data_IF_283563194796
#
_entry.id   IF_283563194796
#
_cell.length_a   1.000
_cell.length_b   1.000
_cell.length_c   1.000
_cell.angle_alpha   90.00
_cell.angle_beta   90.00
_cell.angle_gamma   90.00
#
_symmetry.space_group_name_H-M   'P 1'
#
loop_
_entity.id
_entity.type
_entity.pdbx_description
1 polymer ?
#
# COMPACT_ATOMS: atom_id res chain seq x y z
N UNK A 1 -17.78 32.66 6.91
CA UNK A 1 -17.24 31.50 6.08
C UNK A 1 -16.43 30.89 6.68
N UNK A 2 -16.88 29.60 7.09
CA UNK A 2 -16.10 28.48 7.73
C UNK A 2 -15.88 27.21 6.90
N UNK A 3 -14.73 27.35 5.62
CA UNK A 3 -14.17 26.22 5.30
C UNK A 3 -13.64 25.31 6.42
N UNK A 4 -14.84 24.47 7.04
CA UNK A 4 -14.54 23.39 7.63
C UNK A 4 -13.12 22.40 6.81
N UNK A 5 -12.10 22.45 6.92
CA UNK A 5 -11.08 21.86 5.84
C UNK A 5 -10.84 20.18 6.49
N UNK A 6 -12.16 19.80 5.95
CA UNK A 6 -12.25 18.53 6.72
C UNK A 6 -11.29 17.52 6.00
N UNK A 7 -10.01 17.10 6.72
CA UNK A 7 -9.05 16.20 5.77
C UNK A 7 -9.77 14.75 5.80
N UNK A 8 -9.96 14.58 4.94
CA UNK A 8 -10.95 13.23 4.59
C UNK A 8 -9.93 11.89 5.09
N UNK A 9 -8.30 12.00 4.82
CA UNK A 9 -7.45 10.79 4.92
C UNK A 9 -6.19 11.08 4.99
N UNK A 10 -4.86 10.85 5.00
CA UNK A 10 -3.56 10.71 5.27
C UNK A 10 -2.89 10.27 3.81
N UNK A 11 -1.89 11.13 3.44
CA UNK A 11 -0.87 11.23 2.31
C UNK A 11 0.45 10.67 2.87
N UNK A 12 0.90 9.35 2.90
CA UNK A 12 2.59 9.28 3.71
C UNK A 12 3.09 9.25 2.42
N UNK A 13 4.05 9.88 1.97
CA UNK A 13 4.71 10.15 0.94
C UNK A 13 5.82 9.14 1.48
N UNK A 14 6.60 8.10 0.86
CA UNK A 14 7.59 7.08 1.21
C UNK A 14 8.95 7.37 0.17
N UNK A 15 9.85 7.52 0.69
CA UNK A 15 11.24 7.79 -0.39
C UNK A 15 11.65 6.88 -1.02
N UNK A 16 11.18 5.33 -1.15
CA UNK A 16 11.66 4.38 -1.71
C UNK A 16 13.00 3.24 -0.66
N UNK A 17 12.90 2.24 -0.67
CA UNK A 17 13.81 1.46 0.32
C UNK A 17 13.44 0.99 1.39
N UNK A 18 11.99 1.25 2.08
CA UNK A 18 11.58 1.23 2.49
C UNK A 18 11.61 -0.74 3.24
N UNK A 19 11.55 -0.58 4.54
CA UNK A 19 11.86 -1.81 5.27
C UNK A 19 10.84 -2.75 4.83
N UNK A 20 10.88 -4.26 4.97
CA UNK A 20 10.02 -4.94 4.48
C UNK A 20 10.46 -6.55 5.81
N UNK A 21 11.44 -5.66 6.87
CA UNK A 21 11.66 -6.80 7.95
C UNK A 21 12.48 -8.24 7.30
N UNK A 22 13.52 -7.75 6.33
CA UNK A 22 14.64 -8.50 5.78
C UNK A 22 15.74 -7.84 5.89
N UNK A 23 16.05 -6.96 6.29
CA UNK A 23 17.19 -6.06 6.33
C UNK A 23 17.75 -5.30 7.69
N UNK A 24 19.25 -5.26 8.07
CA UNK A 24 19.91 -5.18 9.16
C UNK A 24 19.65 -4.42 10.10
N UNK A 25 17.94 -4.24 10.09
CA UNK A 25 17.98 -3.56 11.53
C UNK A 25 16.94 -4.71 12.47
N UNK A 26 17.11 -4.42 13.71
CA UNK A 26 15.90 -5.54 14.58
C UNK A 26 14.88 -5.90 14.47
N UNK A 27 14.27 -7.00 14.34
CA UNK A 27 12.85 -7.13 13.78
C UNK A 27 11.83 -5.93 14.82
N UNK A 28 12.58 -5.82 16.04
CA UNK A 28 11.68 -4.92 16.69
C UNK A 28 11.63 -3.07 16.04
N UNK A 29 12.61 -2.79 15.53
CA UNK A 29 12.40 -1.53 14.63
C UNK A 29 11.64 -1.72 13.62
N UNK A 30 11.63 -2.84 13.15
CA UNK A 30 10.49 -2.81 11.88
C UNK A 30 9.07 -2.70 12.24
N UNK A 31 8.97 -3.42 13.38
CA UNK A 31 7.70 -3.24 14.23
C UNK A 31 7.25 -1.90 14.88
N UNK A 32 7.56 -1.39 15.78
CA UNK A 32 7.35 -0.11 16.36
C UNK A 32 7.86 0.88 15.60
N UNK A 33 8.85 1.08 14.69
CA UNK A 33 9.46 2.71 13.54
C UNK A 33 9.60 2.26 12.34
N UNK A 34 9.74 1.19 12.06
CA UNK A 34 8.91 0.82 10.10
C UNK A 34 8.02 1.54 9.84
N UNK A 35 7.95 1.88 8.67
CA UNK A 35 7.24 2.87 8.06
C UNK A 35 5.74 2.26 7.60
N UNK A 36 5.80 0.55 7.22
CA UNK A 36 4.42 -0.06 7.51
C UNK A 36 3.78 -0.73 8.33
N UNK A 37 4.99 0.06 9.55
CA UNK A 37 3.57 0.00 10.23
C UNK A 37 3.01 1.02 11.26
N UNK A 38 3.83 2.97 10.79
CA UNK A 38 2.79 3.60 10.44
C UNK A 38 1.60 3.46 9.73
N UNK A 39 2.19 2.92 8.04
CA UNK A 39 0.79 3.04 7.37
C UNK A 39 -0.47 1.96 7.96
N UNK A 40 -0.01 1.06 8.89
CA UNK A 40 -1.05 0.64 9.57
C UNK A 40 -1.68 0.93 10.92
N UNK A 41 -1.10 2.27 11.23
CA UNK A 41 -1.27 3.26 12.57
C UNK A 41 -2.19 4.41 11.96
N UNK A 42 -2.35 4.68 10.36
CA UNK A 42 -2.71 5.37 9.85
C UNK A 42 -4.39 5.00 9.76
N UNK A 43 -4.39 3.45 9.44
CA UNK A 43 -5.59 2.87 9.39
C UNK A 43 -6.48 2.45 10.38
N UNK A 44 -6.50 1.49 10.56
CA UNK A 44 -7.05 0.47 11.42
C UNK A 44 -6.38 -0.41 12.26
N UNK A 45 -5.09 -0.17 12.76
CA UNK A 45 -3.86 -1.49 12.62
C UNK A 45 -4.09 -2.38 11.95
N UNK A 46 -3.92 -3.35 12.76
CA UNK A 46 -3.75 -5.13 12.41
C UNK A 46 -4.93 -5.88 11.78
N UNK A 47 -5.88 -4.56 11.71
CA UNK A 47 -7.21 -4.91 11.38
C UNK A 47 -7.46 -4.58 9.82
N UNK A 48 -6.94 -3.63 9.49
CA UNK A 48 -6.65 -2.85 8.32
C UNK A 48 -6.47 -3.24 7.01
N UNK A 49 -7.74 -2.62 5.93
CA UNK A 49 -7.70 -3.45 4.84
C UNK A 49 -6.79 -3.09 4.10
N UNK A 50 -5.49 -3.43 3.50
CA UNK A 50 -4.63 -2.89 2.78
C UNK A 50 -4.46 -3.28 1.44
N UNK A 51 -4.69 -2.23 0.30
CA UNK A 51 -4.45 -2.57 -0.68
C UNK A 51 -3.39 -2.46 -1.41
N UNK A 52 -2.56 -2.99 -2.09
CA UNK A 52 -0.78 -2.83 -2.77
C UNK A 52 -1.23 -2.90 -4.05
N UNK A 53 -0.92 -1.33 -4.41
CA UNK A 53 -0.86 -1.50 -6.02
C UNK A 53 0.71 -1.44 -6.85
N UNK A 54 1.16 -2.57 -7.32
CA UNK A 54 3.05 -2.95 -7.48
C UNK A 54 2.39 -2.26 -9.19
N UNK A 55 1.97 -1.66 -9.51
CA UNK A 55 2.05 -1.09 -10.92
C UNK A 55 3.47 -0.19 -11.58
N UNK A 56 4.03 -0.06 -10.00
CA UNK A 56 5.24 0.52 -10.98
C UNK A 56 6.24 -0.45 -11.24
N UNK A 57 6.33 -1.42 -10.58
CA UNK A 57 7.48 -2.64 -10.75
C UNK A 57 7.31 -3.15 -12.03
N UNK A 58 8.49 -3.64 -12.22
CA UNK A 58 8.86 -4.91 -13.55
C UNK A 58 8.73 -6.30 -13.06
N UNK A 59 8.82 -6.66 -11.56
CA UNK A 59 8.33 -7.66 -11.06
C UNK A 59 6.71 -7.83 -10.24
N UNK A 60 6.15 -7.42 -10.50
CA UNK A 60 4.79 -6.70 -9.55
C UNK A 60 4.12 -8.24 -9.12
N UNK A 61 4.44 -9.80 -9.33
CA UNK A 61 3.88 -10.38 -8.50
C UNK A 61 5.17 -10.51 -7.34
N UNK A 62 6.01 -10.64 -7.67
CA UNK A 62 7.11 -10.87 -6.36
C UNK A 62 7.13 -9.48 -5.61
N UNK A 63 7.12 -8.04 -5.62
CA UNK A 63 6.74 -6.67 -5.10
C UNK A 63 5.46 -7.27 -4.17
N UNK A 64 4.68 -7.69 -4.81
CA UNK A 64 2.75 -8.16 -3.94
C UNK A 64 3.05 -8.76 -2.99
N UNK A 65 3.67 -10.09 -3.13
CA UNK A 65 3.94 -10.94 -2.25
C UNK A 65 5.44 -10.50 -1.10
N UNK A 66 5.97 -9.79 -1.20
CA UNK A 66 6.78 -9.28 -0.40
C UNK A 66 6.15 -8.29 0.54
N UNK A 67 4.99 -7.40 0.17
CA UNK A 67 4.22 -7.06 0.79
C UNK A 67 2.97 -7.39 1.74
N UNK A 68 2.71 -8.35 1.25
CA UNK A 68 1.86 -9.40 1.79
C UNK A 68 2.24 -10.23 3.16
N UNK A 69 3.67 -10.93 3.03
CA UNK A 69 4.76 -11.15 3.88
C UNK A 69 4.96 -9.92 5.18
N UNK A 70 5.42 -9.05 4.67
CA UNK A 70 5.73 -7.44 5.55
C UNK A 70 4.78 -7.29 6.83
N UNK A 71 3.65 -7.27 5.43
CA UNK A 71 2.17 -7.06 6.66
C UNK A 71 1.96 -7.97 7.97
N UNK A 72 2.05 -8.99 6.97
CA UNK A 72 2.23 -10.39 7.57
C UNK A 72 2.73 -10.45 9.37
N UNK A 73 3.67 -10.13 9.01
CA UNK A 73 4.56 -9.92 9.91
C UNK A 73 4.46 -8.99 11.62
N UNK A 74 3.99 -7.94 10.90
CA UNK A 74 3.16 -6.69 11.50
C UNK A 74 1.75 -7.28 12.03
N UNK A 75 1.45 -8.30 11.60
CA UNK A 75 0.03 -9.19 12.10
C UNK A 75 -1.29 -8.66 11.12
N UNK A 76 -0.91 -7.98 10.42
CA UNK A 76 -2.10 -7.38 9.24
C UNK A 76 -2.42 -8.75 7.73
N UNK A 77 -3.24 -9.73 8.31
CA UNK A 77 -2.97 -10.23 7.07
C UNK A 77 -4.44 -9.80 5.93
N UNK A 78 -4.87 -8.58 6.20
CA UNK A 78 -6.33 -8.23 4.99
C UNK A 78 -5.45 -7.63 4.34
N UNK A 79 -4.01 -8.26 3.53
CA UNK A 79 -3.68 -7.15 2.12
C UNK A 79 -3.97 -8.27 0.71
N UNK A 80 -5.33 -6.86 0.08
CA UNK A 80 -5.15 -7.71 -1.35
C UNK A 80 -3.92 -6.81 -2.33
N UNK A 81 -3.89 -7.57 -2.73
CA UNK A 81 -2.81 -7.18 -4.37
C UNK A 81 -3.35 -6.72 -5.41
N UNK A 82 -3.67 -5.65 -6.14
CA UNK A 82 -4.44 -5.12 -7.45
C UNK A 82 -2.96 -4.86 -8.55
N UNK A 83 -2.61 -5.99 -8.93
CA UNK A 83 -1.60 -5.93 -10.45
C UNK A 83 -2.66 -5.63 -11.17
N UNK A 84 -2.85 -4.17 -11.74
CA UNK A 84 -2.87 -3.27 -12.73
C UNK A 84 -2.32 -3.43 -13.86
N UNK A 85 -2.76 -4.31 -14.78
CA UNK A 85 -1.43 -4.55 -16.23
C UNK A 85 -2.61 -3.31 -16.99
N UNK A 86 -3.28 -3.10 -17.38
CA UNK A 86 -4.44 -2.06 -18.17
C UNK A 86 -5.22 -1.10 -17.35
N UNK A 87 -5.79 -0.30 -17.98
CA UNK A 87 -7.08 0.50 -17.48
C UNK A 87 -7.93 0.20 -17.70
N UNK A 88 -8.59 -0.81 -18.25
CA UNK A 88 -9.93 -1.54 -17.84
C UNK A 88 -9.91 -2.34 -16.94
N UNK A 89 -8.57 -3.00 -16.30
CA UNK A 89 -8.95 -3.36 -15.19
C UNK A 89 -8.89 -2.64 -13.57
N UNK A 90 -8.25 -0.97 -13.80
CA UNK A 90 -8.75 -0.46 -13.04
C UNK A 90 -10.08 0.37 -12.77
N UNK A 91 -10.72 0.20 -13.79
CA UNK A 91 -11.76 0.90 -13.55
C UNK A 91 -13.05 -0.73 -13.28
N UNK A 92 -12.40 -1.71 -13.17
CA UNK A 92 -13.45 -2.69 -12.88
C UNK A 92 -14.19 -2.98 -11.35
N UNK A 93 -15.25 -3.78 -11.48
CA UNK A 93 -15.96 -3.71 -10.16
C UNK A 93 -15.44 -3.91 -8.95
N UNK A 94 -14.21 -5.65 -9.58
CA UNK A 94 -13.43 -5.67 -8.50
C UNK A 94 -12.65 -4.81 -7.83
N UNK A 95 -11.82 -3.73 -8.27
CA UNK A 95 -10.82 -2.76 -7.98
C UNK A 95 -11.70 -1.73 -7.46
N UNK A 96 -12.78 -1.43 -7.79
CA UNK A 96 -13.36 -0.38 -7.18
C UNK A 96 -13.88 -0.70 -5.92
N UNK A 97 -14.30 -2.02 -5.81
CA UNK A 97 -14.74 -2.67 -4.89
C UNK A 97 -13.91 -2.65 -4.03
N UNK A 98 -12.51 -2.90 -3.87
CA UNK A 98 -11.32 -3.01 -2.92
C UNK A 98 -10.98 -1.73 -2.47
N UNK A 99 -11.09 -0.93 -3.25
CA UNK A 99 -10.70 0.49 -3.02
C UNK A 99 -11.46 1.00 -2.20
N UNK A 100 -12.82 0.92 -2.65
CA UNK A 100 -13.94 1.50 -1.75
C UNK A 100 -13.90 1.26 -0.36
N UNK A 101 -13.54 0.20 0.05
CA UNK A 101 -13.23 -0.40 1.12
C UNK A 101 -12.10 -0.97 1.73
N UNK A 102 -11.34 -0.26 1.48
CA UNK A 102 -9.49 -0.15 1.57
C UNK A 102 -9.15 0.74 3.10
N UNK A 103 -9.05 0.15 3.70
CA UNK A 103 -8.25 1.53 5.26
C UNK A 103 -7.20 1.82 4.47
N UNK A 104 -6.13 1.33 4.20
CA UNK A 104 -5.19 2.01 3.06
C UNK A 104 -4.42 1.41 1.86
N UNK A 105 -4.67 2.81 0.99
CA UNK A 105 -3.91 1.91 -0.20
C UNK A 105 -2.61 2.23 0.00
N UNK A 106 -1.83 1.32 -1.01
CA UNK A 106 -0.20 1.85 -0.96
C UNK A 106 0.19 1.44 -2.35
N UNK A 107 0.96 2.63 -3.37
CA UNK A 107 1.68 2.45 -4.32
C UNK A 107 2.61 1.61 -4.36
N UNK A 108 3.48 0.44 -5.06
CA UNK A 108 4.24 0.22 -4.58
C UNK A 108 5.56 1.30 -5.39
N UNK A 109 6.94 1.25 -5.17
CA UNK A 109 7.92 2.10 -5.57
C UNK A 109 8.18 1.36 -7.67
N UNK A 110 9.00 1.79 -8.29
CA UNK A 110 9.06 1.40 -9.89
C UNK A 110 9.15 2.47 -10.84
N UNK A 111 8.84 2.80 -11.91
CA UNK A 111 8.67 3.64 -12.26
C UNK A 111 7.15 4.26 -12.76
N UNK A 112 6.57 5.41 -12.38
CA UNK A 112 5.94 6.21 -12.05
C UNK A 112 4.57 6.55 -13.10
N UNK A 113 5.61 6.91 -14.65
CA UNK A 113 4.99 6.87 -15.76
C UNK A 113 3.58 5.42 -16.01
N UNK A 114 4.26 4.60 -15.63
CA UNK A 114 3.49 3.21 -15.69
C UNK A 114 2.23 2.90 -14.77
N UNK A 115 2.01 3.71 -13.82
CA UNK A 115 1.34 3.95 -12.95
C UNK A 115 -0.02 5.15 -13.97
N UNK A 116 0.63 6.16 -14.63
CA UNK A 116 -0.25 7.06 -15.24
C UNK A 116 -0.79 6.50 -16.66
N UNK A 117 -0.07 5.42 -16.87
CA UNK A 117 -0.26 5.14 -18.33
C UNK A 117 -1.66 4.01 -18.30
N UNK A 118 -1.48 3.25 -16.59
CA UNK A 118 -2.72 2.23 -16.60
C UNK A 118 -3.90 2.73 -15.77
N UNK A 119 -3.80 3.70 -14.69
CA UNK A 119 -4.22 3.93 -13.80
C UNK A 119 -4.92 5.54 -14.12
N UNK A 120 -4.12 6.88 -14.23
CA UNK A 120 -4.71 8.12 -14.28
C UNK A 120 -4.94 8.20 -16.37
#
# INVERSE_FOLDING_TARGET
>A
MNENNNIKGVLIPIGGNEDKGDRWGTKLDFKKNGILSHVLQEGKGKESKVVVIPTASRIPEEVGQNYIDAFAKLGCRNVTVLNIKRREQASSKESIMHISTADCVMFSGGNQSRIRGKIA
#
